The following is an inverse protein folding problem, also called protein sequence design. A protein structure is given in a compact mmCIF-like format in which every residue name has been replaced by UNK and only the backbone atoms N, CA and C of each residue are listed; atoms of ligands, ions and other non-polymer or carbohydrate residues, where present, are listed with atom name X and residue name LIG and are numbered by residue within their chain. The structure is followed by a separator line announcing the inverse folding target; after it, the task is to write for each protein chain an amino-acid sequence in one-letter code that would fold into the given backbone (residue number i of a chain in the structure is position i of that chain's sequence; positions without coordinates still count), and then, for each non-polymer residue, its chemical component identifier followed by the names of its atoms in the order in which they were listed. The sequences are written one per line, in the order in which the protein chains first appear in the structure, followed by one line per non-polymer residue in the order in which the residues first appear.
data_IF_408022663308
#
_entry.id   IF_408022663308
#
_cell.length_a   1.000
_cell.length_b   1.000
_cell.length_c   1.000
_cell.angle_alpha   90.00
_cell.angle_beta   90.00
_cell.angle_gamma   90.00
#
_symmetry.space_group_name_H-M   'P 1'
#
loop_
_entity.id
_entity.type
_entity.pdbx_description
1 polymer ?
#
# COMPACT_ATOMS: atom_id res chain seq x y z
N UNK A 1 -16.59 -0.97 38.57
CA UNK A 1 -16.45 0.34 37.71
C UNK A 1 -15.14 0.40 37.13
N UNK A 2 -14.10 0.75 37.82
CA UNK A 2 -12.64 0.60 36.99
C UNK A 2 -11.93 0.04 36.15
N UNK A 3 -12.64 -1.85 36.36
CA UNK A 3 -12.17 -2.51 35.51
C UNK A 3 -13.33 -2.77 34.28
N UNK A 4 -13.67 -2.56 34.11
CA UNK A 4 -14.92 -2.38 32.89
C UNK A 4 -14.26 -1.23 31.99
N UNK A 5 -13.96 -0.26 32.48
CA UNK A 5 -13.77 1.18 31.79
C UNK A 5 -12.16 0.83 31.39
N UNK A 6 -11.41 0.39 32.08
CA UNK A 6 -9.98 -0.23 31.31
C UNK A 6 -9.92 -1.32 30.34
N UNK A 7 -10.94 -2.49 30.01
CA UNK A 7 -10.69 -3.24 29.09
C UNK A 7 -11.60 -3.09 28.06
N UNK A 8 -12.76 -1.77 28.03
CA UNK A 8 -13.07 -0.78 26.83
C UNK A 8 -12.02 -0.06 26.35
N UNK A 9 -11.72 0.15 26.85
CA UNK A 9 -10.15 1.21 26.55
C UNK A 9 -8.71 0.34 25.75
N UNK A 10 -8.60 -0.78 26.10
CA UNK A 10 -8.00 -1.75 25.65
C UNK A 10 -8.16 -2.47 24.48
N UNK A 11 -9.91 -2.59 23.88
CA UNK A 11 -10.23 -3.20 23.22
C UNK A 11 -10.58 -1.79 22.35
N UNK A 12 -10.82 -0.38 22.71
CA UNK A 12 -10.56 0.10 21.24
C UNK A 12 -8.73 0.14 20.79
N UNK A 13 -8.17 0.21 21.29
CA UNK A 13 -6.55 -0.34 20.86
C UNK A 13 -6.24 -0.88 20.53
N UNK A 14 -6.60 -2.06 20.74
CA UNK A 14 -6.41 -3.47 20.00
C UNK A 14 -7.31 -3.22 18.29
N UNK A 15 -8.55 -2.91 18.76
CA UNK A 15 -9.77 -2.92 17.17
C UNK A 15 -8.75 -1.73 16.42
N UNK A 16 -8.13 -0.78 16.49
CA UNK A 16 -7.45 0.15 15.74
C UNK A 16 -6.28 -0.21 15.06
N UNK A 17 -5.10 -1.00 15.70
CA UNK A 17 -4.46 -2.15 14.84
C UNK A 17 -4.45 -2.96 14.28
N UNK A 18 -5.96 -3.31 14.22
CA UNK A 18 -6.08 -4.80 13.42
C UNK A 18 -7.03 -4.68 12.26
N UNK A 19 -7.25 -3.44 12.37
CA UNK A 19 -8.33 -2.45 11.18
C UNK A 19 -7.17 -1.94 10.19
N UNK A 20 -5.93 -1.27 10.72
CA UNK A 20 -4.84 -0.94 9.77
C UNK A 20 -4.42 -1.88 8.79
N UNK A 21 -4.32 -3.49 9.04
CA UNK A 21 -3.87 -4.39 8.31
C UNK A 21 -5.49 -4.30 7.14
N UNK A 22 -6.41 -4.53 7.21
CA UNK A 22 -7.29 -4.99 6.71
C UNK A 22 -7.40 -3.69 5.23
N UNK A 23 -7.28 -2.41 5.63
CA UNK A 23 -7.41 -1.79 4.99
C UNK A 23 -5.96 -1.14 4.07
N UNK A 24 -4.97 -1.72 4.73
CA UNK A 24 -3.48 -1.81 3.61
C UNK A 24 -3.17 -2.80 2.74
N UNK A 25 -4.40 -3.40 2.48
CA UNK A 25 -4.69 -4.97 1.95
C UNK A 25 -4.07 -3.94 0.43
N UNK A 26 -3.02 -3.84 -0.11
CA UNK A 26 -2.26 -3.83 -0.98
C UNK A 26 -2.72 -5.70 -2.23
N UNK A 27 -3.41 -5.67 -2.91
CA UNK A 27 -3.77 -6.43 -3.53
C UNK A 27 -3.26 -6.47 -4.51
N UNK A 28 -1.57 -7.48 -3.87
CA UNK A 28 -1.01 -7.44 -5.09
C UNK A 28 -1.28 -8.46 -6.09
N UNK A 29 -0.71 -7.67 -7.37
CA UNK A 29 -0.85 -8.07 -8.75
C UNK A 29 0.03 -9.14 -9.30
N UNK A 30 -0.18 -10.20 -10.15
CA UNK A 30 1.28 -10.87 -10.55
C UNK A 30 1.84 -10.09 -11.36
N UNK A 31 3.30 -10.70 -11.57
CA UNK A 31 4.33 -9.93 -12.30
C UNK A 31 5.13 -8.81 -11.26
N UNK A 32 5.98 -8.43 -11.90
CA UNK A 32 6.72 -7.64 -10.63
C UNK A 32 7.07 -5.87 -11.18
N UNK A 33 7.58 -5.04 -10.78
CA UNK A 33 7.93 -3.99 -11.66
C UNK A 33 8.95 -3.91 -12.35
N UNK A 34 9.17 -3.09 -13.14
CA UNK A 34 9.87 -2.87 -14.21
C UNK A 34 11.48 -2.33 -13.25
N UNK A 35 12.14 -2.82 -13.71
CA UNK A 35 13.76 -1.92 -12.96
C UNK A 35 13.38 -0.10 -13.82
N UNK A 36 14.11 0.35 -12.58
CA UNK A 36 14.01 2.03 -13.47
C UNK A 36 15.27 2.05 -13.34
N UNK A 37 16.14 3.12 -13.58
CA UNK A 37 17.13 3.48 -13.95
C UNK A 37 17.83 4.46 -12.90
N UNK A 38 18.47 4.45 -11.87
CA UNK A 38 18.55 5.14 -10.46
C UNK A 38 18.52 6.35 -10.92
N UNK A 39 18.76 6.89 -12.58
CA UNK A 39 18.84 8.36 -12.86
C UNK A 39 17.96 8.94 -13.02
N UNK A 40 16.66 8.16 -13.35
CA UNK A 40 15.50 8.21 -14.00
C UNK A 40 15.06 8.60 -13.09
N UNK A 41 14.54 9.89 -12.36
CA UNK A 41 13.42 10.47 -11.63
C UNK A 41 12.46 10.63 -12.17
N UNK A 42 10.97 10.14 -11.82
CA UNK A 42 9.71 10.55 -11.60
C UNK A 42 9.40 11.86 -11.47
N UNK A 43 8.11 11.91 -11.52
CA UNK A 43 7.59 13.05 -10.85
C UNK A 43 7.28 12.59 -9.59
N UNK A 44 7.77 13.19 -8.38
CA UNK A 44 7.54 13.12 -7.37
C UNK A 44 6.05 13.55 -6.65
N UNK A 45 5.30 12.57 -7.45
CA UNK A 45 3.94 12.33 -6.42
C UNK A 45 2.95 10.97 -6.75
N UNK A 46 2.13 10.61 -5.76
CA UNK A 46 1.76 9.17 -5.68
C UNK A 46 0.66 9.13 -6.41
N UNK A 47 0.77 8.58 -7.71
CA UNK A 47 -0.56 8.89 -8.31
C UNK A 47 -1.24 7.73 -7.63
N UNK A 48 -0.73 6.59 -7.07
CA UNK A 48 -1.17 5.26 -6.49
C UNK A 48 -0.96 4.79 -5.07
N UNK A 49 -1.30 3.79 -4.27
CA UNK A 49 -1.09 3.79 -3.19
C UNK A 49 -0.65 2.28 -3.05
N UNK A 50 -1.37 1.90 -4.07
CA UNK A 50 -0.84 0.14 -4.02
C UNK A 50 -1.28 -0.74 -5.33
N UNK A 51 -1.10 -2.09 -5.83
CA UNK A 51 -1.70 -2.56 -7.13
C UNK A 51 -2.79 -2.28 -7.16
N UNK A 52 -3.84 -2.50 -6.31
CA UNK A 52 -5.61 -2.38 -5.99
C UNK A 52 -5.66 -0.82 -6.78
N UNK A 53 -4.74 0.15 -6.33
CA UNK A 53 -5.42 1.42 -6.96
C UNK A 53 -5.19 1.84 -8.41
N UNK A 54 -4.57 0.74 -9.13
CA UNK A 54 -4.18 0.44 -10.47
C UNK A 54 -5.41 -0.01 -10.86
N UNK A 55 -5.55 0.61 -12.67
CA UNK A 55 -6.97 -0.50 -12.97
C UNK A 55 -5.92 -1.45 -14.13
N UNK A 56 -7.16 -2.51 -14.00
CA UNK A 56 -6.37 -4.04 -14.75
C UNK A 56 -5.42 -4.49 -14.17
N UNK A 57 -4.23 -5.01 -15.24
CA UNK A 57 -2.98 -5.66 -14.34
C UNK A 57 -1.85 -4.49 -14.03
N UNK A 58 -2.21 -3.91 -14.24
CA UNK A 58 -1.18 -2.62 -13.54
C UNK A 58 -0.81 -2.68 -12.46
N UNK A 59 0.10 -2.63 -12.09
CA UNK A 59 1.48 -2.67 -10.69
C UNK A 59 1.53 -1.17 -9.98
N UNK A 60 1.39 -0.44 -8.97
CA UNK A 60 1.43 0.48 -8.57
C UNK A 60 3.30 0.65 -7.79
N UNK A 61 4.09 1.07 -9.10
CA UNK A 61 5.50 1.07 -8.86
C UNK A 61 6.13 2.46 -8.28
N UNK A 62 7.14 1.83 -7.69
CA UNK A 62 7.98 3.51 -7.72
C UNK A 62 8.62 4.17 -8.82
N UNK A 63 8.74 5.57 -9.22
CA UNK A 63 9.38 5.98 -10.38
C UNK A 63 10.67 6.50 -9.71
N UNK A 64 11.04 6.22 -8.74
CA UNK A 64 12.49 6.94 -8.02
C UNK A 64 11.95 7.82 -7.21
N UNK A 65 10.83 8.83 -7.08
CA UNK A 65 10.33 9.63 -6.00
C UNK A 65 9.07 9.08 -5.48
N UNK A 66 7.98 8.92 -6.65
CA UNK A 66 6.66 8.74 -5.92
C UNK A 66 6.41 7.59 -6.58
N UNK A 67 4.99 7.05 -6.53
CA UNK A 67 4.98 6.07 -7.70
C UNK A 67 3.57 6.27 -8.42
N UNK A 68 3.57 5.19 -9.39
CA UNK A 68 2.52 4.79 -10.91
C UNK A 68 2.34 4.11 -11.19
N UNK A 69 1.34 3.86 -11.66
CA UNK A 69 0.44 2.47 -12.56
C UNK A 69 1.65 1.98 -13.58
N UNK A 70 2.10 0.79 -13.42
CA UNK A 70 2.90 0.92 -15.29
C UNK A 70 2.81 -0.73 -15.32
N UNK A 71 3.10 -0.90 -16.20
CA UNK A 71 2.83 -3.15 -16.58
C UNK A 71 3.70 -3.46 -16.25
N UNK A 72 2.90 -4.70 -15.53
CA UNK A 72 3.92 -5.56 -14.95
C UNK A 72 5.29 -6.08 -15.84
N UNK A 73 6.37 -6.73 -15.44
CA UNK A 73 7.56 -7.38 -16.11
C UNK A 73 6.52 -8.97 -15.50
N UNK A 74 6.89 -9.94 -16.70
CA UNK A 74 6.63 -11.62 -16.17
C UNK A 74 8.03 -12.00 -15.39
N UNK A 75 8.04 -12.20 -14.07
CA UNK A 75 9.12 -12.68 -13.52
C UNK A 75 9.21 -14.59 -13.60
#
# INVERSE_FOLDING_TARGET
MKTATVLLLVALFTTNMNIFCALSSSKKKPGSCPEHSPESLGICVDLCSGDGSCPGNLKCCSNGCGHACTRPVCE
#
